data_IF_001434096471
#
_entry.id   IF_001434096471
#
_cell.length_a   1.000
_cell.length_b   1.000
_cell.length_c   1.000
_cell.angle_alpha   90.00
_cell.angle_beta   90.00
_cell.angle_gamma   90.00
#
_symmetry.space_group_name_H-M   'P 1'
#
loop_
_entity.id
_entity.type
_entity.pdbx_description
1 polymer ?
#
# COMPACT_ATOMS: atom_id res chain seq x y z
N UNK A 1 0.10 0.03 -8.67
CA UNK A 1 0.27 -1.15 -8.01
C UNK A 1 0.52 -1.52 -6.64
N UNK A 2 -0.11 -1.74 -6.04
CA UNK A 2 0.10 -1.52 -3.97
C UNK A 2 0.02 -3.59 -3.65
N UNK A 3 1.04 -3.86 -2.69
CA UNK A 3 1.03 -4.78 -2.16
C UNK A 3 0.47 -4.71 -0.39
N UNK A 4 -0.32 -5.21 -0.55
CA UNK A 4 -1.09 -5.51 1.07
C UNK A 4 -0.03 -6.52 1.57
N UNK A 5 0.94 -6.32 2.72
CA UNK A 5 1.68 -7.45 2.82
C UNK A 5 2.00 -7.38 4.70
N UNK A 6 1.03 -8.77 4.84
CA UNK A 6 0.41 -8.77 6.42
C UNK A 6 1.29 -10.18 6.82
N UNK A 7 1.68 -10.54 8.08
CA UNK A 7 1.88 -11.26 8.73
C UNK A 7 1.11 -12.36 9.34
N UNK A 8 2.10 -13.12 10.21
CA UNK A 8 0.50 -14.55 10.66
C UNK A 8 -0.36 -13.69 11.80
N UNK A 9 0.38 -12.79 12.50
CA UNK A 9 -0.73 -12.47 13.50
C UNK A 9 -1.30 -11.24 12.65
N UNK A 10 -1.34 -11.08 12.24
CA UNK A 10 -2.06 -10.03 11.46
C UNK A 10 -2.02 -9.01 11.08
N UNK A 11 -0.33 -8.15 11.57
CA UNK A 11 0.11 -7.21 11.12
C UNK A 11 -0.02 -6.79 9.90
N UNK A 12 0.12 -5.13 9.38
CA UNK A 12 0.23 -4.94 8.33
C UNK A 12 1.51 -3.68 8.13
N UNK A 13 2.00 -3.59 7.12
CA UNK A 13 3.50 -2.86 6.70
C UNK A 13 2.51 -2.33 5.49
N UNK A 14 2.85 -0.60 6.47
CA UNK A 14 2.16 0.49 5.57
C UNK A 14 3.74 1.46 5.44
N UNK A 15 3.00 2.11 4.84
CA UNK A 15 3.87 3.43 4.02
C UNK A 15 3.68 4.76 4.22
N UNK A 16 3.91 5.79 5.10
CA UNK A 16 3.40 7.02 4.99
C UNK A 16 3.65 8.05 4.37
N UNK A 17 2.89 8.29 3.42
CA UNK A 17 2.74 9.70 2.55
C UNK A 17 2.56 10.81 3.10
N UNK A 18 3.53 11.79 2.69
CA UNK A 18 3.18 13.46 3.83
C UNK A 18 3.85 14.53 2.86
N UNK A 19 3.62 15.45 2.01
CA UNK A 19 3.60 16.52 1.50
C UNK A 19 3.28 17.71 1.67
N UNK A 20 3.93 18.89 1.54
CA UNK A 20 3.25 20.44 1.91
C UNK A 20 1.84 20.28 0.90
N UNK A 21 0.86 20.57 1.58
CA UNK A 21 -0.62 20.80 1.53
C UNK A 21 -0.92 19.84 1.05
N UNK A 22 -0.82 18.51 1.82
CA UNK A 22 -1.59 17.30 1.75
C UNK A 22 -2.77 17.36 2.79
N UNK A 23 -3.96 16.63 2.42
CA UNK A 23 -4.88 16.37 3.11
C UNK A 23 -4.83 15.21 3.43
N UNK A 24 -4.99 14.54 4.47
CA UNK A 24 -5.37 15.27 5.64
C UNK A 24 -4.12 15.67 6.26
N UNK A 25 -3.39 17.00 6.78
CA UNK A 25 -2.18 17.29 7.62
C UNK A 25 -1.59 15.99 8.03
N UNK A 26 -0.03 16.08 8.35
CA UNK A 26 0.36 14.91 8.28
C UNK A 26 0.44 13.25 7.74
N UNK A 27 -0.49 13.77 6.71
CA UNK A 27 -0.70 12.89 5.50
C UNK A 27 -1.31 11.54 5.75
N UNK A 28 -0.79 10.45 5.21
CA UNK A 28 -1.77 9.18 5.20
C UNK A 28 -0.81 7.81 5.35
N UNK A 29 -1.38 6.29 5.86
CA UNK A 29 -0.36 5.40 5.61
C UNK A 29 -1.47 4.55 4.62
N UNK A 30 -0.31 3.96 3.68
CA UNK A 30 -1.28 2.95 2.45
C UNK A 30 -0.21 2.06 2.23
N UNK A 31 -1.21 1.13 1.40
CA UNK A 31 0.54 -0.13 1.26
C UNK A 31 1.06 0.35 0.34
N UNK A 32 2.80 -0.51 0.63
CA UNK A 32 3.75 -0.18 -0.73
C UNK A 32 3.52 -0.09 -1.72
N UNK A 33 3.75 0.19 -2.74
CA UNK A 33 4.10 -0.28 -4.03
C UNK A 33 3.14 1.77 -4.89
N UNK A 34 3.79 1.74 -6.38
CA UNK A 34 3.88 2.35 -7.25
C UNK A 34 3.17 2.49 -8.86
N UNK A 35 3.71 3.63 -9.49
CA UNK A 35 2.98 3.27 -11.00
C UNK A 35 3.71 2.46 -11.47
N UNK A 36 3.19 1.89 -12.91
CA UNK A 36 3.85 1.00 -13.74
C UNK A 36 4.29 2.20 -14.37
N UNK A 37 5.75 1.55 -15.27
CA UNK A 37 6.13 2.59 -15.56
C UNK A 37 6.19 1.97 -17.51
N UNK A 38 6.83 2.61 -17.98
CA UNK A 38 6.75 2.34 -19.79
C UNK A 38 7.60 0.98 -19.99
N UNK A 39 6.54 0.05 -20.47
CA UNK A 39 7.39 -0.86 -21.20
C UNK A 39 7.06 -2.44 -19.38
N UNK A 40 6.78 -1.65 -18.42
CA UNK A 40 6.77 -2.81 -17.01
C UNK A 40 5.39 -3.39 -17.30
N UNK A 41 5.71 -4.79 -16.49
CA UNK A 41 4.50 -5.64 -16.81
C UNK A 41 3.96 -5.20 -15.20
N UNK A 42 2.88 -5.63 -14.70
CA UNK A 42 2.64 -5.50 -13.03
C UNK A 42 3.38 -6.09 -12.30
N UNK A 43 4.07 -7.02 -12.34
CA UNK A 43 5.02 -8.24 -11.99
C UNK A 43 6.00 -7.56 -11.43
N UNK A 44 7.01 -6.64 -12.89
CA UNK A 44 7.81 -5.86 -12.58
C UNK A 44 7.91 -4.46 -11.57
N UNK A 45 6.80 -3.88 -12.25
CA UNK A 45 6.55 -2.82 -11.13
C UNK A 45 6.00 -3.02 -9.93
N UNK A 46 5.50 -4.46 -9.12
CA UNK A 46 5.42 -4.34 -8.12
C UNK A 46 6.86 -5.03 -7.30
N UNK A 47 7.67 -6.03 -7.79
CA UNK A 47 8.77 -6.15 -7.63
C UNK A 47 9.81 -5.13 -7.40
N UNK A 48 9.71 -4.54 -8.34
CA UNK A 48 10.66 -2.54 -8.41
C UNK A 48 10.19 -1.79 -7.13
N UNK A 49 9.07 -1.78 -7.11
CA UNK A 49 8.39 -0.90 -5.73
C UNK A 49 8.44 -1.20 -4.46
N UNK A 50 8.43 -2.98 -4.42
CA UNK A 50 8.59 -3.19 -2.73
C UNK A 50 10.28 -3.65 -2.80
N UNK A 51 10.91 -3.88 -3.76
CA UNK A 51 12.52 -3.43 -3.35
C UNK A 51 13.26 -1.82 -3.04
N UNK A 52 12.29 -1.27 -3.62
CA UNK A 52 12.69 0.47 -3.04
C UNK A 52 12.21 0.63 -2.19
N UNK A 53 11.16 0.57 -1.71
CA UNK A 53 10.29 1.32 -0.51
C UNK A 53 10.46 0.47 0.90
N UNK A 54 10.67 -1.27 1.04
CA UNK A 54 10.83 -2.12 2.28
C UNK A 54 11.63 -3.11 2.09
N UNK A 55 12.66 -3.53 1.08
CA UNK A 55 13.38 -4.22 0.76
C UNK A 55 12.97 -5.82 0.54
N UNK A 56 11.86 -5.89 0.04
CA UNK A 56 11.05 -7.05 -0.02
C UNK A 56 11.32 -7.56 -1.64
N UNK A 57 11.33 -8.90 -1.34
CA UNK A 57 11.62 -9.77 -2.66
C UNK A 57 10.59 -10.82 -3.17
N UNK A 58 9.51 -10.35 -4.37
CA UNK A 58 8.31 -11.05 -4.33
C UNK A 58 8.78 -12.22 -5.81
N UNK A 59 8.26 -12.93 -6.19
CA UNK A 59 8.61 -13.93 -7.54
C UNK A 59 7.57 -13.97 -8.40
N UNK A 60 6.27 -13.54 -7.98
CA UNK A 60 4.61 -13.62 -8.30
C UNK A 60 3.82 -12.68 -8.03
N UNK A 61 3.05 -12.47 -8.93
CA UNK A 61 1.35 -11.52 -8.30
C UNK A 61 1.23 -12.34 -6.98
N UNK A 62 0.68 -11.85 -6.14
CA UNK A 62 0.52 -12.34 -4.84
C UNK A 62 -1.62 -12.31 -5.63
N UNK A 63 -2.15 -12.68 -4.59
CA UNK A 63 -3.79 -12.34 -5.17
C UNK A 63 -4.44 -11.36 -5.57
N UNK A 64 -4.92 -10.89 -6.44
CA UNK A 64 -5.46 -9.29 -6.22
C UNK A 64 -6.84 -9.11 -5.36
N UNK A 65 -7.17 -8.72 -4.82
CA UNK A 65 -7.74 -8.46 -3.34
C UNK A 65 -9.06 -7.37 -3.41
N UNK A 66 -8.29 -6.02 -4.43
CA UNK A 66 -9.64 -5.15 -4.38
C UNK A 66 -8.63 -4.12 -5.39
N UNK A 67 -9.61 -3.72 -6.37
CA UNK A 67 -9.35 -2.40 -7.20
C UNK A 67 -9.92 -1.31 -6.55
N UNK A 68 -8.88 -0.02 -6.99
CA UNK A 68 -9.49 1.07 -6.08
C UNK A 68 -9.41 2.27 -7.12
N UNK A 69 -10.43 2.94 -7.85
CA UNK A 69 -10.48 4.31 -9.13
C UNK A 69 -10.26 5.24 -8.22
N UNK A 70 -9.41 6.51 -8.25
CA UNK A 70 -9.26 7.76 -7.83
C UNK A 70 -9.01 8.72 -9.01
N UNK A 71 -10.38 9.33 -8.97
CA UNK A 71 -10.82 10.35 -10.63
C UNK A 71 -10.42 11.90 -9.61
N UNK A 72 -8.87 12.05 -10.05
CA UNK A 72 -8.68 13.61 -10.03
C UNK A 72 -7.86 14.38 -11.14
N UNK A 73 -7.52 15.61 -11.59
CA UNK A 73 -6.71 15.76 -12.41
C UNK A 73 -5.41 16.37 -11.37
N UNK A 74 -4.29 15.69 -11.93
CA UNK A 74 -2.85 15.79 -11.68
C UNK A 74 -2.11 15.76 -12.71
N UNK A 75 -1.41 16.75 -13.28
CA UNK A 75 -0.03 16.84 -14.55
C UNK A 75 -0.91 16.16 -15.72
N UNK A 76 -1.70 15.97 -15.48
CA UNK A 76 -1.71 15.69 -17.47
C UNK A 76 -2.71 14.04 -17.17
N UNK A 77 -2.97 13.53 -16.00
CA UNK A 77 -3.44 12.59 -15.59
C UNK A 77 -5.10 12.93 -15.21
N UNK A 78 -5.96 11.58 -15.55
CA UNK A 78 -7.56 12.34 -15.22
C UNK A 78 -7.53 11.44 -13.51
N UNK A 79 -6.84 10.57 -13.48
CA UNK A 79 -6.97 9.72 -11.96
C UNK A 79 -6.10 8.29 -12.20
N UNK A 80 -6.06 7.53 -11.32
CA UNK A 80 -5.31 6.68 -10.89
C UNK A 80 -6.31 5.41 -10.75
N UNK A 81 -5.79 4.60 -11.30
CA UNK A 81 -6.42 2.96 -10.43
C UNK A 81 -5.11 1.80 -9.83
N UNK A 82 -5.60 1.77 -8.75
CA UNK A 82 -4.64 0.73 -7.89
C UNK A 82 -5.27 -0.34 -7.72
N UNK A 83 -4.47 -1.29 -8.35
CA UNK A 83 -4.88 -2.76 -7.80
C UNK A 83 -3.65 -3.15 -6.74
N UNK A 84 -4.56 -3.54 -5.79
CA UNK A 84 -3.78 -3.86 -4.63
C UNK A 84 -4.04 -6.05 -4.01
N UNK A 85 -2.89 -6.39 -4.31
CA UNK A 85 -2.54 -7.57 -3.92
C UNK A 85 -1.91 -8.40 -2.92
N UNK A 86 -2.58 -9.06 -2.62
CA UNK A 86 -1.83 -9.87 -1.00
C UNK A 86 -0.62 -10.72 -0.98
N UNK A 87 0.64 -10.32 -0.61
CA UNK A 87 1.49 -10.81 0.54
C UNK A 87 1.57 -11.14 1.34
N UNK A 88 1.70 -12.26 2.05
CA UNK A 88 1.74 -13.04 3.29
C UNK A 88 3.67 -13.23 3.31
N UNK A 89 3.90 -13.29 4.87
CA UNK A 89 5.44 -12.78 4.79
C UNK A 89 5.30 -13.25 6.52
N UNK A 90 6.52 -13.98 6.67
CA UNK A 90 7.24 -13.55 8.14
C UNK A 90 7.39 -12.24 8.24
N UNK A 91 6.92 -11.57 9.74
CA UNK A 91 7.64 -10.12 10.04
C UNK A 91 8.55 -9.64 9.34
N UNK A 92 9.10 -9.04 8.41
CA UNK A 92 10.97 -8.39 8.84
C UNK A 92 10.95 -7.51 9.00
N UNK A 93 12.09 -6.73 9.36
CA UNK A 93 12.48 -5.56 9.55
C UNK A 93 12.36 -4.71 8.16
N UNK A 94 11.98 -3.73 7.62
CA UNK A 94 11.64 -2.73 6.44
C UNK A 94 13.25 -2.00 6.45
N UNK A 95 13.76 -2.59 5.04
CA UNK A 95 15.15 -2.32 4.57
C UNK A 95 15.09 -2.00 3.06
N UNK A 96 14.67 -0.50 2.69
CA UNK A 96 14.85 -0.49 1.41
C UNK A 96 15.98 0.04 0.90
N UNK A 97 16.02 -0.29 -0.80
CA UNK A 97 16.87 -0.11 -1.25
C UNK A 97 17.21 1.73 -1.77
N UNK A 98 15.51 2.53 -2.00
CA UNK A 98 16.30 3.63 -1.87
C UNK A 98 16.76 4.11 -0.05
N UNK A 99 17.68 5.12 -0.72
CA UNK A 99 18.10 6.00 0.52
C UNK A 99 16.53 6.37 1.34
N UNK A 100 17.30 6.95 2.59
CA UNK A 100 16.21 8.45 3.22
C UNK A 100 15.73 9.70 2.52
N UNK A 101 16.45 9.91 1.69
CA UNK A 101 16.49 11.10 0.98
C UNK A 101 16.05 10.73 -0.83
N UNK A 102 15.84 9.62 -1.33
CA UNK A 102 15.06 9.37 -2.50
C UNK A 102 13.80 9.15 -1.79
N UNK A 103 13.41 8.46 -0.54
CA UNK A 103 12.01 7.82 -0.17
C UNK A 103 11.68 9.46 0.47
N UNK A 104 11.78 10.55 0.82
CA UNK A 104 11.51 11.91 0.79
C UNK A 104 11.05 12.14 -0.54
N UNK A 105 12.29 12.32 -1.94
CA UNK A 105 11.73 12.88 -2.86
C UNK A 105 10.68 12.16 -3.43
N UNK A 106 10.26 10.78 -2.83
CA UNK A 106 8.30 10.14 -3.45
C UNK A 106 7.38 10.36 -2.45
N UNK A 107 7.71 11.34 -1.35
CA UNK A 107 7.23 11.61 0.28
C UNK A 107 6.77 10.43 0.64
N UNK A 108 7.62 9.52 0.84
CA UNK A 108 7.84 8.50 1.96
C UNK A 108 8.21 9.09 2.99
N UNK A 109 7.53 9.45 4.22
CA UNK A 109 8.08 9.89 5.81
C UNK A 109 8.33 8.74 6.70
N UNK A 110 7.78 7.78 6.32
CA UNK A 110 7.73 6.70 7.54
C UNK A 110 7.28 5.16 6.99
N UNK A 111 7.94 4.01 7.84
CA UNK A 111 7.23 2.68 7.03
C UNK A 111 7.36 2.23 8.72
N UNK A 112 6.35 1.45 8.53
CA UNK A 112 6.28 0.21 9.79
C UNK A 112 5.00 -0.86 9.91
N UNK A 113 4.95 -1.39 10.71
CA UNK A 113 4.37 -2.85 10.91
C UNK A 113 3.25 -2.10 11.75
N UNK A 114 1.84 -2.43 11.48
CA UNK A 114 0.48 -1.63 12.64
C UNK A 114 0.24 -3.06 12.84
N UNK A 115 -0.25 -3.17 14.06
CA UNK A 115 -1.04 -4.35 14.48
C UNK A 115 -3.17 -3.89 14.38
N UNK A 116 -3.60 -5.21 14.69
CA UNK A 116 -5.10 -5.01 14.12
C UNK A 116 -5.69 -3.92 15.53
N UNK A 117 -4.59 -3.84 16.56
CA UNK A 117 -5.55 -3.24 17.22
C UNK A 117 -5.08 -1.29 17.44
N UNK A 118 -3.39 -1.20 16.86
CA UNK A 118 -2.94 0.05 16.38
C UNK A 118 -4.05 0.65 15.13
N UNK A 119 -4.31 0.07 14.47
CA UNK A 119 -5.56 -0.01 13.24
C UNK A 119 -6.79 0.80 13.33
N UNK A 120 -7.04 0.38 14.75
CA UNK A 120 -8.99 0.43 15.25
C UNK A 120 -8.39 1.70 16.45
N UNK A 121 -7.44 1.63 17.12
CA UNK A 121 -7.56 3.11 18.07
C UNK A 121 -6.52 4.08 17.62
N UNK A 122 -6.15 3.95 16.74
CA UNK A 122 -5.15 5.40 16.08
C UNK A 122 -6.09 6.62 15.62
N UNK A 123 -5.56 7.73 15.72
CA UNK A 123 -5.82 8.48 14.64
C UNK A 123 -5.35 8.86 13.93
N UNK A 124 -4.73 8.10 12.95
CA UNK A 124 -3.47 8.13 11.72
C UNK A 124 -5.17 7.99 10.68
N UNK A 125 -4.75 8.66 9.66
CA UNK A 125 -5.48 8.64 8.26
C UNK A 125 -4.37 7.30 7.37
N UNK A 126 -5.33 6.30 7.11
CA UNK A 126 -5.35 5.64 6.19
C UNK A 126 -6.10 5.39 4.90
N UNK A 127 -5.33 5.11 3.59
CA UNK A 127 -5.82 5.21 2.32
C UNK A 127 -5.89 3.04 1.54
N UNK A 128 -6.98 2.80 1.48
CA UNK A 128 -8.37 3.54 2.03
C UNK A 128 -9.18 3.74 3.21
N UNK A 129 -9.32 4.97 3.72
CA UNK A 129 -9.84 4.81 5.08
C UNK A 129 -10.30 4.21 5.56
N UNK A 130 -10.77 2.80 5.06
CA UNK A 130 -11.93 1.77 5.13
C UNK A 130 -10.88 0.33 5.30
N UNK A 131 -9.42 1.01 5.56
CA UNK A 131 -8.50 -0.44 5.80
C UNK A 131 -8.74 -0.67 6.70
N UNK A 132 -8.69 -0.61 8.06
CA UNK A 132 -8.85 -1.31 9.29
C UNK A 132 -10.20 -2.39 9.12
N UNK A 133 -11.28 -1.93 8.58
CA UNK A 133 -12.31 -2.64 8.36
C UNK A 133 -12.07 -3.52 7.26
N UNK A 134 -11.46 -3.70 6.22
CA UNK A 134 -11.11 -3.85 4.60
C UNK A 134 -10.18 -5.47 5.68
N UNK A 135 -9.36 -5.29 6.40
CA UNK A 135 -8.47 -6.05 7.22
C UNK A 135 -9.08 -7.22 7.63
N UNK A 136 -9.86 -6.25 8.59
CA UNK A 136 -10.58 -7.21 9.51
C UNK A 136 -11.95 -8.20 8.77
N UNK A 137 -12.13 -7.94 7.56
CA UNK A 137 -13.22 -8.51 7.11
C UNK A 137 -12.22 -9.35 5.80
N UNK A 138 -11.09 -9.30 6.28
CA UNK A 138 -10.28 -10.07 4.96
C UNK A 138 -10.01 -11.52 5.75
N UNK A 139 -9.57 -10.99 7.40
CA UNK A 139 -9.41 -12.13 8.21
C UNK A 139 -10.45 -12.80 8.39
N UNK A 140 -11.74 -12.84 8.11
CA UNK A 140 -12.88 -13.49 8.44
C UNK A 140 -13.21 -14.24 7.11
N UNK A 141 -13.49 -13.68 6.13
CA UNK A 141 -13.83 -14.40 5.09
C UNK A 141 -13.00 -14.93 3.96
N UNK A 142 -11.99 -14.49 4.53
CA UNK A 142 -10.62 -15.11 3.44
C UNK A 142 -10.62 -14.09 2.34
N UNK A 143 -9.52 -14.61 1.28
CA UNK A 143 -9.27 -13.89 -0.42
C UNK A 143 -10.95 -13.79 -0.93
N UNK A 144 -11.14 -12.89 -1.55
CA UNK A 144 -12.17 -13.01 -2.56
C UNK A 144 -12.11 -13.80 -3.34
N UNK A 145 -13.16 -14.06 -3.97
CA UNK A 145 -13.34 -14.98 -5.54
C UNK A 145 -13.02 -13.80 -6.37
N UNK A 146 -13.64 -12.91 -6.34
CA UNK A 146 -12.70 -11.91 -8.11
C UNK A 146 -12.53 -10.49 -6.17
N UNK A 147 -11.73 -9.87 -7.07
CA UNK A 147 -11.31 -8.01 -6.66
C UNK A 147 -12.45 -7.33 -6.10
N UNK A 148 -12.62 -6.87 -5.42
CA UNK A 148 -13.72 -6.01 -4.53
C UNK A 148 -13.54 -4.78 -5.17
N UNK A 149 -14.13 -3.76 -6.00
CA UNK A 149 -14.09 -2.29 -6.31
C UNK A 149 -13.92 -1.31 -4.93
N UNK A 150 -13.60 -0.91 -4.47
CA UNK A 150 -13.58 0.06 -3.26
C UNK A 150 -13.58 1.41 -4.11
N UNK A 151 -14.58 2.18 -3.51
CA UNK A 151 -15.26 3.43 -3.77
C UNK A 151 -14.64 4.61 -2.33
N UNK A 152 -14.37 5.64 -2.82
CA UNK A 152 -14.13 6.71 -2.15
C UNK A 152 -12.39 6.64 -1.48
N UNK A 153 -11.98 7.60 -1.11
CA UNK A 153 -10.10 7.91 -0.32
C UNK A 153 -10.37 6.97 1.40
#
# INVERSE_FOLDING_TARGET
MRALIVDPDAHVLLVRFDWEGVEPAGGFWTSPGGGIEPGESRLQAIQRELREEVGMVVDSLGSELWTKTALFPMGGWDGQVDHIHLYRTERFEPSPRMSTAQLIAENIHDIRWWSPEELTSSNATFAPRSLPQLLHRLRQEGVPANPIELTGF
#
